data_IF_837496904415
#
_entry.id   IF_837496904415
#
_cell.length_a   1.000
_cell.length_b   1.000
_cell.length_c   1.000
_cell.angle_alpha   90.00
_cell.angle_beta   90.00
_cell.angle_gamma   90.00
#
_symmetry.space_group_name_H-M   'P 1'
#
loop_
_entity.id
_entity.type
_entity.pdbx_description
1 polymer ?
2 non-polymer ?
3 non-polymer ?
4 water ?
#
# COMPACT_ATOMS: atom_id res chain seq x y z
N UNK A 4 -0.13 -7.29 -30.54
CA UNK A 4 -0.63 -6.68 -29.25
C UNK A 4 0.54 -6.51 -28.26
N UNK A 5 1.10 -5.30 -28.08
CA UNK A 5 2.32 -5.13 -27.28
C UNK A 5 2.00 -5.18 -25.78
N UNK A 6 2.92 -5.70 -24.97
CA UNK A 6 2.71 -5.73 -23.50
C UNK A 6 2.92 -4.34 -22.94
N UNK A 7 2.11 -3.92 -21.95
CA UNK A 7 2.22 -2.57 -21.43
C UNK A 7 3.49 -2.37 -20.61
N UNK A 8 3.97 -1.13 -20.60
CA UNK A 8 5.07 -0.64 -19.73
C UNK A 8 4.45 0.05 -18.51
N UNK A 9 3.21 0.53 -18.67
CA UNK A 9 2.45 1.34 -17.68
C UNK A 9 1.03 0.80 -17.59
N UNK A 10 0.45 0.81 -16.38
CA UNK A 10 -1.01 0.57 -16.20
C UNK A 10 -1.51 1.64 -15.24
N UNK A 11 -2.82 1.83 -15.22
CA UNK A 11 -3.43 2.73 -14.22
C UNK A 11 -4.29 1.87 -13.33
N UNK A 12 -4.22 2.22 -12.06
CA UNK A 12 -4.84 1.47 -10.96
C UNK A 12 -5.73 2.44 -10.21
N UNK A 13 -6.97 2.05 -10.05
CA UNK A 13 -7.94 2.73 -9.20
C UNK A 13 -7.93 2.04 -7.85
N UNK A 14 -7.82 2.84 -6.81
CA UNK A 14 -8.00 2.40 -5.40
C UNK A 14 -9.20 3.14 -4.85
N UNK A 15 -10.18 2.41 -4.37
CA UNK A 15 -11.32 2.97 -3.65
C UNK A 15 -11.37 2.48 -2.23
N UNK A 16 -11.66 3.34 -1.29
CA UNK A 16 -11.95 2.96 0.11
C UNK A 16 -13.25 3.66 0.51
N UNK A 17 -14.18 2.87 1.00
CA UNK A 17 -15.45 3.41 1.52
C UNK A 17 -15.94 2.62 2.71
N UNK A 18 -16.06 3.28 3.83
CA UNK A 18 -16.79 2.74 4.99
C UNK A 18 -18.28 3.07 4.74
N UNK A 19 -19.04 2.03 4.48
CA UNK A 19 -20.43 2.13 3.99
C UNK A 19 -21.41 2.33 5.15
N UNK A 20 -20.94 2.26 6.41
CA UNK A 20 -21.79 2.52 7.59
C UNK A 20 -22.97 1.57 7.64
N UNK A 21 -22.79 0.35 7.13
CA UNK A 21 -23.75 -0.78 7.24
C UNK A 21 -25.03 -0.47 6.46
N UNK A 22 -24.97 0.49 5.52
CA UNK A 22 -26.14 0.93 4.72
C UNK A 22 -25.88 0.53 3.28
N UNK A 23 -26.92 0.09 2.55
CA UNK A 23 -26.80 -0.15 1.13
C UNK A 23 -26.37 1.14 0.44
N UNK A 24 -25.66 1.01 -0.67
CA UNK A 24 -25.25 2.18 -1.43
C UNK A 24 -26.44 2.79 -2.16
N UNK A 25 -26.30 4.02 -2.66
CA UNK A 25 -27.32 4.61 -3.51
C UNK A 25 -27.27 3.99 -4.91
N UNK A 26 -28.24 4.36 -5.75
CA UNK A 26 -28.38 3.69 -7.06
C UNK A 26 -27.19 4.04 -7.97
N UNK A 27 -26.55 5.18 -7.77
CA UNK A 27 -25.45 5.62 -8.64
C UNK A 27 -24.23 5.91 -7.79
N UNK A 28 -23.12 5.24 -8.07
CA UNK A 28 -21.86 5.47 -7.32
C UNK A 28 -20.76 5.74 -8.35
N UNK A 29 -21.10 6.06 -9.62
CA UNK A 29 -20.11 6.23 -10.70
C UNK A 29 -19.07 7.35 -10.40
N UNK A 30 -19.48 8.39 -9.67
CA UNK A 30 -18.60 9.52 -9.28
C UNK A 30 -17.35 9.00 -8.58
N UNK A 31 -17.49 7.92 -7.81
CA UNK A 31 -16.35 7.32 -7.07
C UNK A 31 -15.32 6.83 -8.09
N UNK A 32 -15.75 6.00 -9.04
CA UNK A 32 -14.85 5.35 -10.00
C UNK A 32 -14.29 6.37 -10.99
N UNK A 33 -15.00 7.48 -11.16
CA UNK A 33 -14.55 8.60 -12.01
C UNK A 33 -13.65 9.58 -11.27
N UNK A 34 -13.37 9.39 -9.98
CA UNK A 34 -12.51 10.34 -9.24
C UNK A 34 -13.07 11.76 -9.36
N UNK A 35 -14.37 11.91 -9.12
CA UNK A 35 -15.09 13.21 -9.13
C UNK A 35 -15.52 13.59 -7.71
N UNK A 36 -15.35 14.86 -7.36
CA UNK A 36 -15.81 15.39 -6.08
C UNK A 36 -14.84 16.43 -5.63
N UNK A 37 -14.24 16.19 -4.45
CA UNK A 37 -13.27 17.13 -3.81
C UNK A 37 -11.88 16.54 -3.92
N UNK A 38 -10.86 17.40 -3.82
CA UNK A 38 -9.46 16.98 -3.73
C UNK A 38 -8.82 17.04 -5.09
N UNK A 39 -7.90 16.12 -5.34
CA UNK A 39 -7.20 15.99 -6.66
C UNK A 39 -8.05 15.05 -7.51
N UNK A 40 -8.82 15.64 -8.43
CA UNK A 40 -9.84 14.92 -9.21
C UNK A 40 -9.35 14.68 -10.65
N UNK A 41 -10.01 13.74 -11.28
CA UNK A 41 -9.65 13.30 -12.62
C UNK A 41 -10.32 14.21 -13.65
N UNK A 42 -9.57 14.47 -14.72
CA UNK A 42 -10.04 15.27 -15.87
C UNK A 42 -11.26 14.61 -16.53
N UNK A 43 -12.26 15.43 -16.84
CA UNK A 43 -13.51 14.96 -17.52
C UNK A 43 -13.18 14.21 -18.80
N UNK A 44 -12.12 14.62 -19.47
CA UNK A 44 -11.76 14.04 -20.80
C UNK A 44 -11.37 12.56 -20.66
N UNK A 45 -11.05 12.12 -19.44
CA UNK A 45 -10.64 10.73 -19.18
C UNK A 45 -11.81 9.82 -18.81
N UNK A 46 -13.02 10.34 -18.71
CA UNK A 46 -14.15 9.62 -18.08
C UNK A 46 -14.35 8.25 -18.71
N UNK A 47 -14.18 8.13 -20.04
CA UNK A 47 -14.53 6.86 -20.71
C UNK A 47 -13.34 5.92 -20.71
N UNK A 48 -12.20 6.38 -20.26
CA UNK A 48 -10.94 5.62 -20.35
C UNK A 48 -10.93 4.71 -19.13
N UNK A 49 -10.98 3.39 -19.30
CA UNK A 49 -10.98 2.52 -18.13
C UNK A 49 -9.57 2.50 -17.53
N UNK A 50 -9.52 2.40 -16.21
CA UNK A 50 -8.33 1.98 -15.48
C UNK A 50 -8.12 0.52 -15.83
N UNK A 51 -6.88 0.06 -15.72
CA UNK A 51 -6.51 -1.34 -16.02
C UNK A 51 -7.02 -2.24 -14.90
N UNK A 52 -6.90 -1.79 -13.66
CA UNK A 52 -7.24 -2.58 -12.46
C UNK A 52 -8.02 -1.64 -11.55
N UNK A 53 -9.14 -2.10 -11.02
CA UNK A 53 -9.91 -1.38 -9.97
C UNK A 53 -9.84 -2.23 -8.72
N UNK A 54 -9.41 -1.62 -7.63
CA UNK A 54 -9.34 -2.30 -6.33
C UNK A 54 -10.23 -1.52 -5.38
N UNK A 55 -11.25 -2.19 -4.84
CA UNK A 55 -12.35 -1.55 -4.08
C UNK A 55 -12.39 -2.12 -2.65
N UNK A 56 -11.98 -1.30 -1.67
CA UNK A 56 -12.00 -1.69 -0.27
C UNK A 56 -13.23 -1.12 0.36
N UNK A 57 -14.01 -1.94 1.00
CA UNK A 57 -15.12 -1.47 1.84
C UNK A 57 -14.93 -1.91 3.28
N UNK A 58 -15.54 -1.13 4.16
CA UNK A 58 -15.67 -1.41 5.60
C UNK A 58 -17.13 -1.23 5.98
N UNK A 59 -17.57 -1.90 7.03
CA UNK A 59 -18.98 -1.85 7.45
C UNK A 59 -19.84 -2.10 6.21
N UNK A 60 -19.48 -3.10 5.39
CA UNK A 60 -20.18 -3.39 4.11
C UNK A 60 -21.32 -4.35 4.43
N UNK A 61 -22.57 -3.94 4.18
CA UNK A 61 -23.73 -4.77 4.55
C UNK A 61 -24.15 -5.75 3.46
N UNK A 62 -23.49 -5.66 2.32
CA UNK A 62 -23.90 -6.41 1.11
C UNK A 62 -23.25 -7.78 1.11
N UNK A 63 -23.87 -8.73 0.42
CA UNK A 63 -23.21 -9.99 0.06
C UNK A 63 -22.15 -9.67 -1.01
N UNK A 64 -21.19 -10.56 -1.20
CA UNK A 64 -20.18 -10.44 -2.27
C UNK A 64 -20.93 -10.33 -3.59
N UNK A 65 -21.93 -11.18 -3.77
CA UNK A 65 -22.67 -11.22 -5.04
C UNK A 65 -23.31 -9.85 -5.30
N UNK A 66 -24.02 -9.30 -4.31
CA UNK A 66 -24.69 -8.00 -4.44
C UNK A 66 -23.69 -6.90 -4.79
N UNK A 67 -22.56 -6.85 -4.10
CA UNK A 67 -21.57 -5.77 -4.34
C UNK A 67 -20.90 -5.93 -5.71
N UNK A 68 -20.49 -7.14 -6.07
CA UNK A 68 -19.92 -7.43 -7.40
C UNK A 68 -20.86 -6.94 -8.51
N UNK A 69 -22.15 -7.28 -8.39
CA UNK A 69 -23.23 -6.83 -9.31
C UNK A 69 -23.11 -5.32 -9.50
N UNK A 70 -23.12 -4.58 -8.39
CA UNK A 70 -23.17 -3.10 -8.41
C UNK A 70 -21.87 -2.55 -9.02
N UNK A 71 -20.75 -3.09 -8.59
CA UNK A 71 -19.44 -2.64 -9.11
C UNK A 71 -19.37 -2.90 -10.60
N UNK A 72 -19.65 -4.11 -11.06
CA UNK A 72 -19.49 -4.41 -12.49
C UNK A 72 -20.43 -3.57 -13.36
N UNK A 73 -21.68 -3.40 -12.92
CA UNK A 73 -22.70 -2.54 -13.60
C UNK A 73 -22.15 -1.11 -13.70
N UNK A 74 -21.65 -0.57 -12.59
CA UNK A 74 -21.13 0.82 -12.51
C UNK A 74 -19.95 0.99 -13.49
N UNK A 75 -19.00 0.05 -13.51
CA UNK A 75 -17.84 0.15 -14.44
C UNK A 75 -18.32 -0.01 -15.88
N UNK A 76 -19.25 -0.92 -16.12
CA UNK A 76 -19.78 -1.13 -17.51
C UNK A 76 -20.44 0.16 -17.97
N UNK A 77 -21.20 0.83 -17.10
CA UNK A 77 -21.90 2.08 -17.47
C UNK A 77 -20.86 3.15 -17.82
N UNK A 78 -19.81 3.26 -17.04
CA UNK A 78 -18.74 4.27 -17.24
C UNK A 78 -17.96 3.98 -18.52
N UNK A 79 -17.56 2.74 -18.73
CA UNK A 79 -16.46 2.38 -19.65
C UNK A 79 -16.94 1.56 -20.85
N UNK A 80 -18.13 0.97 -20.74
CA UNK A 80 -18.64 -0.06 -21.68
C UNK A 80 -17.76 -1.29 -21.72
N UNK A 81 -17.01 -1.53 -20.65
CA UNK A 81 -16.14 -2.72 -20.53
C UNK A 81 -16.77 -3.57 -19.45
N UNK A 82 -16.90 -4.87 -19.71
CA UNK A 82 -17.26 -5.89 -18.71
C UNK A 82 -15.98 -6.38 -18.04
N UNK A 83 -15.76 -5.89 -16.84
CA UNK A 83 -14.55 -6.24 -16.06
C UNK A 83 -14.64 -7.66 -15.56
N UNK A 84 -13.46 -8.26 -15.44
CA UNK A 84 -13.26 -9.62 -14.89
C UNK A 84 -12.95 -9.48 -13.42
N UNK A 85 -13.50 -10.38 -12.64
CA UNK A 85 -13.24 -10.50 -11.21
C UNK A 85 -11.92 -11.25 -11.03
N UNK A 86 -10.92 -10.58 -10.50
CA UNK A 86 -9.60 -11.20 -10.18
C UNK A 86 -9.73 -11.88 -8.84
N UNK A 87 -10.29 -11.17 -7.85
CA UNK A 87 -10.35 -11.69 -6.48
C UNK A 87 -11.39 -10.91 -5.70
N UNK A 88 -11.97 -11.59 -4.73
CA UNK A 88 -12.85 -10.95 -3.73
C UNK A 88 -12.62 -11.66 -2.43
N UNK A 89 -12.42 -10.90 -1.37
CA UNK A 89 -12.17 -11.49 -0.06
C UNK A 89 -12.82 -10.62 1.01
N UNK A 90 -13.53 -11.24 1.92
CA UNK A 90 -14.30 -10.57 2.98
C UNK A 90 -13.92 -11.15 4.32
N UNK A 91 -13.65 -10.27 5.27
CA UNK A 91 -13.51 -10.65 6.69
C UNK A 91 -14.57 -9.84 7.41
N UNK A 92 -15.56 -10.50 7.95
CA UNK A 92 -16.67 -9.81 8.67
C UNK A 92 -17.30 -8.85 7.68
N UNK A 93 -17.20 -7.54 7.90
CA UNK A 93 -17.79 -6.51 7.03
C UNK A 93 -16.69 -5.70 6.31
N UNK A 94 -15.46 -6.24 6.29
CA UNK A 94 -14.28 -5.66 5.57
C UNK A 94 -14.06 -6.44 4.29
N UNK A 95 -14.11 -5.79 3.14
CA UNK A 95 -14.09 -6.48 1.85
C UNK A 95 -13.11 -5.83 0.90
N UNK A 96 -12.49 -6.65 0.09
CA UNK A 96 -11.67 -6.20 -1.05
C UNK A 96 -12.13 -6.92 -2.32
N UNK A 97 -12.36 -6.12 -3.35
CA UNK A 97 -12.66 -6.62 -4.71
C UNK A 97 -11.59 -6.10 -5.66
N UNK A 98 -11.06 -6.98 -6.49
CA UNK A 98 -10.14 -6.59 -7.57
C UNK A 98 -10.79 -6.99 -8.89
N UNK A 99 -11.00 -5.99 -9.72
CA UNK A 99 -11.53 -6.12 -11.09
C UNK A 99 -10.45 -5.69 -12.08
N UNK A 100 -10.37 -6.36 -13.21
CA UNK A 100 -9.40 -5.98 -14.26
C UNK A 100 -10.03 -6.03 -15.64
N UNK A 101 -9.51 -5.21 -16.56
CA UNK A 101 -9.87 -5.27 -18.00
C UNK A 101 -9.81 -6.73 -18.43
N UNK A 102 -10.72 -7.20 -19.32
CA UNK A 102 -10.63 -8.56 -19.82
C UNK A 102 -9.33 -8.89 -20.55
N UNK A 103 -8.75 -7.89 -21.19
CA UNK A 103 -7.49 -8.04 -21.98
C UNK A 103 -6.37 -8.43 -21.01
N UNK A 104 -6.54 -8.23 -19.68
CA UNK A 104 -5.46 -8.53 -18.70
C UNK A 104 -5.57 -9.94 -18.13
N UNK A 105 -6.59 -10.69 -18.54
CA UNK A 105 -6.91 -11.97 -17.84
C UNK A 105 -5.70 -12.91 -17.83
N UNK A 106 -4.96 -12.95 -18.95
CA UNK A 106 -3.80 -13.86 -19.15
C UNK A 106 -2.49 -13.14 -18.84
N UNK A 107 -2.57 -11.95 -18.22
CA UNK A 107 -1.37 -11.23 -17.69
C UNK A 107 -1.36 -11.39 -16.16
N UNK A 108 -2.48 -11.76 -15.59
CA UNK A 108 -2.66 -11.83 -14.12
C UNK A 108 -2.52 -13.27 -13.67
N UNK A 109 -1.68 -13.51 -12.70
CA UNK A 109 -1.46 -14.88 -12.20
C UNK A 109 -1.12 -14.82 -10.71
N UNK A 110 -0.91 -15.97 -10.10
CA UNK A 110 -0.47 -16.07 -8.67
C UNK A 110 -1.38 -15.21 -7.78
N UNK A 111 -2.68 -15.35 -7.93
CA UNK A 111 -3.64 -14.55 -7.13
C UNK A 111 -3.67 -15.14 -5.74
N UNK A 112 -3.42 -14.30 -4.74
CA UNK A 112 -3.44 -14.67 -3.30
C UNK A 112 -4.44 -13.77 -2.57
N UNK A 113 -5.08 -14.31 -1.53
CA UNK A 113 -5.98 -13.54 -0.67
C UNK A 113 -5.64 -13.95 0.75
N UNK A 114 -5.79 -13.00 1.65
CA UNK A 114 -5.65 -13.32 3.09
C UNK A 114 -6.38 -12.27 3.92
N UNK A 115 -6.47 -12.56 5.19
CA UNK A 115 -7.01 -11.56 6.13
C UNK A 115 -6.24 -11.69 7.42
N UNK A 116 -6.27 -10.63 8.19
CA UNK A 116 -5.74 -10.59 9.55
C UNK A 116 -6.83 -10.02 10.45
N UNK A 117 -7.09 -10.66 11.57
CA UNK A 117 -8.02 -10.16 12.61
C UNK A 117 -7.19 -9.46 13.67
N UNK A 118 -7.46 -8.21 13.99
CA UNK A 118 -6.63 -7.51 15.01
C UNK A 118 -7.29 -7.63 16.41
N UNK A 119 -6.52 -7.44 17.48
CA UNK A 119 -7.04 -7.38 18.87
C UNK A 119 -7.20 -8.76 19.50
N UNK A 120 -7.28 -8.81 20.84
CA UNK A 120 -7.38 -10.05 21.68
C UNK A 120 -8.64 -9.95 22.58
N UNK A 121 -9.58 -10.91 22.45
CA UNK A 121 -10.74 -11.16 23.34
C UNK A 121 -11.79 -10.02 23.22
N UNK A 122 -11.73 -8.99 24.09
CA UNK A 122 -12.49 -7.71 23.98
C UNK A 122 -12.38 -7.15 22.56
N UNK A 123 -11.13 -7.09 22.06
CA UNK A 123 -10.67 -6.28 20.91
C UNK A 123 -10.62 -7.13 19.63
N UNK A 124 -10.78 -8.48 19.72
CA UNK A 124 -10.97 -9.38 18.54
C UNK A 124 -12.47 -9.53 18.28
N UNK A 125 -12.93 -9.11 17.12
CA UNK A 125 -14.35 -9.34 16.74
C UNK A 125 -14.79 -8.57 15.52
N UNK A 126 -14.21 -7.41 15.21
CA UNK A 126 -14.65 -6.80 13.94
C UNK A 126 -13.65 -5.97 13.12
N UNK A 127 -12.46 -5.72 13.66
CA UNK A 127 -11.40 -4.90 13.00
C UNK A 127 -10.33 -5.84 12.41
N UNK A 128 -9.63 -5.36 11.39
CA UNK A 128 -8.55 -6.13 10.78
C UNK A 128 -8.37 -5.74 9.34
N UNK A 129 -7.89 -6.66 8.54
CA UNK A 129 -7.55 -6.34 7.15
C UNK A 129 -7.84 -7.50 6.26
N UNK A 130 -8.14 -7.20 5.02
CA UNK A 130 -8.14 -8.19 3.93
C UNK A 130 -7.10 -7.73 2.91
N UNK A 131 -6.61 -8.65 2.12
CA UNK A 131 -5.60 -8.35 1.11
C UNK A 131 -5.66 -9.25 -0.08
N UNK A 132 -5.19 -8.73 -1.17
CA UNK A 132 -5.02 -9.46 -2.44
C UNK A 132 -3.63 -9.17 -2.96
N UNK A 133 -2.99 -10.19 -3.52
CA UNK A 133 -1.80 -9.99 -4.35
C UNK A 133 -1.91 -10.80 -5.63
N UNK A 134 -1.15 -10.37 -6.62
CA UNK A 134 -1.03 -11.13 -7.87
C UNK A 134 0.19 -10.59 -8.62
N UNK A 135 0.60 -11.34 -9.61
CA UNK A 135 1.53 -10.91 -10.66
C UNK A 135 0.73 -10.30 -11.79
N UNK A 136 1.17 -9.16 -12.27
CA UNK A 136 0.75 -8.59 -13.55
C UNK A 136 1.96 -8.64 -14.48
N UNK A 137 2.00 -9.60 -15.38
CA UNK A 137 3.24 -9.88 -16.17
C UNK A 137 4.42 -10.00 -15.18
N UNK A 138 5.46 -9.19 -15.31
CA UNK A 138 6.66 -9.37 -14.46
C UNK A 138 6.60 -8.54 -13.18
N UNK A 139 5.45 -7.96 -12.87
CA UNK A 139 5.31 -6.98 -11.77
C UNK A 139 4.39 -7.58 -10.70
N UNK A 140 4.85 -7.55 -9.45
CA UNK A 140 4.06 -8.02 -8.30
C UNK A 140 3.29 -6.84 -7.70
N UNK A 141 2.00 -7.06 -7.45
CA UNK A 141 1.09 -6.03 -6.93
C UNK A 141 0.40 -6.58 -5.70
N UNK A 142 0.40 -5.82 -4.62
CA UNK A 142 -0.29 -6.15 -3.36
C UNK A 142 -1.22 -5.04 -2.98
N UNK A 143 -2.30 -5.41 -2.33
CA UNK A 143 -3.39 -4.48 -1.98
C UNK A 143 -3.94 -4.90 -0.64
N UNK A 144 -3.95 -3.96 0.29
CA UNK A 144 -4.44 -4.18 1.67
C UNK A 144 -5.55 -3.18 1.93
N UNK A 145 -6.68 -3.69 2.35
CA UNK A 145 -7.84 -2.91 2.86
C UNK A 145 -7.96 -3.18 4.35
N UNK A 146 -7.67 -2.19 5.20
CA UNK A 146 -7.72 -2.37 6.66
C UNK A 146 -8.74 -1.45 7.28
N UNK A 147 -9.48 -1.96 8.26
CA UNK A 147 -10.37 -1.19 9.16
C UNK A 147 -9.72 -1.24 10.52
N UNK A 148 -9.04 -0.17 10.89
CA UNK A 148 -8.29 -0.14 12.15
C UNK A 148 -9.18 0.34 13.30
N UNK A 149 -8.66 0.18 14.50
CA UNK A 149 -9.36 0.51 15.75
C UNK A 149 -9.87 1.95 15.64
N UNK A 150 -11.09 2.19 16.11
CA UNK A 150 -11.72 3.53 16.08
C UNK A 150 -11.39 4.29 17.36
N UNK A 151 -11.63 5.58 17.34
CA UNK A 151 -11.57 6.41 18.54
C UNK A 151 -10.37 7.31 18.51
N UNK A 152 -10.56 8.58 18.79
CA UNK A 152 -9.48 9.56 18.83
C UNK A 152 -8.34 9.15 19.77
N UNK A 153 -8.69 8.47 20.86
CA UNK A 153 -7.76 8.15 21.97
C UNK A 153 -6.87 6.95 21.62
N UNK A 154 -7.13 6.26 20.52
CA UNK A 154 -6.51 4.92 20.24
C UNK A 154 -5.52 4.95 19.08
N UNK A 155 -4.77 6.01 18.90
CA UNK A 155 -3.80 6.03 17.76
C UNK A 155 -2.75 4.93 17.99
N UNK A 156 -2.35 4.66 19.24
CA UNK A 156 -1.34 3.62 19.51
C UNK A 156 -1.87 2.26 19.07
N UNK A 157 -3.15 1.98 19.40
CA UNK A 157 -3.82 0.71 19.01
C UNK A 157 -3.80 0.59 17.49
N UNK A 158 -4.13 1.67 16.79
CA UNK A 158 -4.10 1.67 15.31
C UNK A 158 -2.69 1.27 14.85
N UNK A 159 -1.66 1.84 15.44
CA UNK A 159 -0.27 1.56 15.02
C UNK A 159 0.03 0.07 15.28
N UNK A 160 -0.51 -0.46 16.37
CA UNK A 160 -0.35 -1.88 16.71
C UNK A 160 -1.08 -2.69 15.67
N UNK A 161 -2.29 -2.27 15.28
CA UNK A 161 -3.10 -3.01 14.30
C UNK A 161 -2.29 -3.07 12.99
N UNK A 162 -1.71 -1.94 12.57
CA UNK A 162 -0.86 -1.86 11.37
C UNK A 162 0.26 -2.88 11.43
N UNK A 163 0.96 -2.95 12.55
CA UNK A 163 2.12 -3.88 12.66
C UNK A 163 1.64 -5.33 12.62
N UNK A 164 0.53 -5.65 13.29
CA UNK A 164 -0.05 -7.03 13.20
C UNK A 164 -0.41 -7.35 11.77
N UNK A 165 -1.03 -6.42 11.06
CA UNK A 165 -1.44 -6.73 9.67
C UNK A 165 -0.21 -6.95 8.79
N UNK A 166 0.75 -6.03 8.92
CA UNK A 166 2.06 -6.04 8.23
C UNK A 166 2.71 -7.41 8.43
N UNK A 167 2.72 -7.89 9.67
CA UNK A 167 3.45 -9.13 10.05
C UNK A 167 2.74 -10.35 9.53
N UNK A 168 1.42 -10.38 9.63
CA UNK A 168 0.68 -11.67 9.55
C UNK A 168 -0.11 -11.83 8.28
N UNK A 169 -0.25 -10.79 7.47
CA UNK A 169 -0.99 -10.94 6.22
C UNK A 169 -0.07 -11.70 5.26
N UNK A 170 -0.51 -12.88 4.79
CA UNK A 170 0.32 -13.83 4.01
C UNK A 170 -0.06 -13.69 2.53
N UNK A 171 0.54 -12.72 1.87
CA UNK A 171 0.33 -12.45 0.44
C UNK A 171 1.66 -12.60 -0.26
N UNK A 172 1.62 -12.69 -1.58
CA UNK A 172 2.82 -12.74 -2.41
C UNK A 172 3.57 -14.04 -2.28
N UNK A 173 4.84 -14.00 -2.60
CA UNK A 173 5.66 -15.19 -2.88
C UNK A 173 6.13 -15.74 -1.52
N UNK A 174 5.63 -16.90 -1.15
CA UNK A 174 5.98 -17.53 0.17
C UNK A 174 7.48 -17.86 0.22
N UNK A 175 8.14 -17.96 -0.90
CA UNK A 175 9.60 -18.23 -0.88
C UNK A 175 10.35 -17.03 -0.33
N UNK A 176 9.73 -15.86 -0.33
CA UNK A 176 10.36 -14.65 0.27
C UNK A 176 10.18 -14.70 1.79
N UNK A 177 10.65 -15.77 2.44
CA UNK A 177 10.29 -16.04 3.83
C UNK A 177 10.74 -14.95 4.77
N UNK A 178 11.91 -14.28 4.65
CA UNK A 178 12.27 -13.25 5.62
C UNK A 178 11.43 -11.98 5.48
N UNK A 179 10.65 -11.86 4.41
CA UNK A 179 10.08 -10.55 4.06
C UNK A 179 8.59 -10.51 4.36
N UNK A 180 8.18 -9.40 4.95
CA UNK A 180 6.75 -9.14 5.13
C UNK A 180 6.17 -8.44 3.89
N UNK A 181 4.87 -8.15 3.96
CA UNK A 181 4.23 -7.58 2.75
C UNK A 181 4.87 -6.25 2.39
N UNK A 182 5.51 -5.51 3.30
CA UNK A 182 6.12 -4.22 2.93
C UNK A 182 7.37 -4.40 2.04
N UNK A 183 7.81 -5.61 1.72
CA UNK A 183 8.93 -5.86 0.79
C UNK A 183 8.55 -6.85 -0.32
N UNK A 184 7.37 -7.44 -0.32
CA UNK A 184 7.09 -8.54 -1.27
C UNK A 184 6.66 -8.04 -2.66
N UNK A 185 6.33 -6.77 -2.84
CA UNK A 185 5.63 -6.29 -4.05
C UNK A 185 6.37 -5.14 -4.70
N UNK A 186 6.41 -5.15 -6.02
CA UNK A 186 6.83 -3.95 -6.78
C UNK A 186 6.05 -2.72 -6.28
N UNK A 187 4.73 -2.87 -6.16
CA UNK A 187 3.81 -1.81 -5.73
C UNK A 187 2.88 -2.42 -4.70
N UNK A 188 2.79 -1.77 -3.55
CA UNK A 188 1.90 -2.17 -2.44
C UNK A 188 1.04 -0.97 -2.15
N UNK A 189 -0.27 -1.18 -2.20
CA UNK A 189 -1.25 -0.13 -1.88
C UNK A 189 -1.96 -0.57 -0.62
N UNK A 190 -1.96 0.31 0.36
CA UNK A 190 -2.62 0.06 1.64
C UNK A 190 -3.60 1.19 1.88
N UNK A 191 -4.84 0.82 2.05
CA UNK A 191 -5.96 1.79 2.13
C UNK A 191 -6.92 1.24 3.16
N UNK A 192 -7.91 2.04 3.45
CA UNK A 192 -9.03 1.64 4.28
C UNK A 192 -9.54 2.77 5.16
N UNK A 193 -10.39 2.35 6.07
CA UNK A 193 -10.76 3.17 7.22
C UNK A 193 -9.69 2.97 8.27
N UNK A 194 -8.61 3.74 8.15
CA UNK A 194 -7.45 3.65 9.05
C UNK A 194 -7.79 4.34 10.37
N UNK A 195 -8.82 5.21 10.41
CA UNK A 195 -9.47 5.66 11.67
C UNK A 195 -8.59 6.61 12.47
N UNK A 196 -7.53 7.13 11.86
CA UNK A 196 -6.78 8.23 12.52
C UNK A 196 -7.61 9.51 12.46
N UNK A 197 -7.49 10.32 13.50
CA UNK A 197 -8.37 11.47 13.73
C UNK A 197 -7.57 12.76 13.74
N UNK A 198 -8.32 13.84 13.57
CA UNK A 198 -7.80 15.21 13.78
C UNK A 198 -7.82 15.43 15.28
N UNK A 199 -6.63 15.41 15.90
CA UNK A 199 -6.46 15.51 17.37
C UNK A 199 -6.43 16.98 17.77
N UNK A 200 -7.61 17.54 17.97
CA UNK A 200 -7.81 18.91 18.51
C UNK A 200 -8.79 18.78 19.66
N UNK A 201 -8.87 19.80 20.54
CA UNK A 201 -9.79 19.72 21.67
C UNK A 201 -11.22 19.64 21.14
N UNK A 202 -12.08 18.87 21.81
CA UNK A 202 -13.46 18.55 21.37
C UNK A 202 -14.31 19.83 21.35
N UNK A 203 -13.94 20.82 22.16
CA UNK A 203 -14.62 22.15 22.21
C UNK A 203 -14.15 23.06 21.06
N UNK A 204 -13.21 22.60 20.23
CA UNK A 204 -12.88 23.26 18.94
C UNK A 204 -13.73 22.68 17.79
N UNK A 205 -14.75 21.86 18.06
CA UNK A 205 -15.49 21.19 16.96
C UNK A 205 -16.05 22.21 15.99
N UNK A 206 -16.67 23.30 16.48
CA UNK A 206 -17.35 24.25 15.57
C UNK A 206 -16.27 24.98 14.79
N UNK A 207 -15.15 25.26 15.42
CA UNK A 207 -14.00 25.91 14.74
C UNK A 207 -13.49 25.04 13.60
N UNK A 208 -13.38 23.74 13.85
CA UNK A 208 -12.94 22.79 12.79
C UNK A 208 -13.92 22.82 11.63
N UNK A 209 -15.20 22.78 11.94
CA UNK A 209 -16.25 22.81 10.90
C UNK A 209 -16.15 24.06 10.05
N UNK A 210 -15.93 25.22 10.69
CA UNK A 210 -15.85 26.51 9.96
C UNK A 210 -14.57 26.52 9.10
N UNK A 211 -13.47 25.89 9.55
CA UNK A 211 -12.27 25.73 8.71
C UNK A 211 -12.59 24.86 7.48
N UNK A 212 -13.30 23.75 7.68
CA UNK A 212 -13.71 22.88 6.55
C UNK A 212 -14.57 23.67 5.56
N UNK A 213 -15.53 24.45 6.05
CA UNK A 213 -16.41 25.24 5.15
C UNK A 213 -15.59 26.22 4.32
N UNK A 214 -14.48 26.71 4.85
CA UNK A 214 -13.55 27.64 4.18
C UNK A 214 -12.55 26.90 3.29
N UNK A 215 -12.61 25.56 3.25
CA UNK A 215 -11.60 24.72 2.57
C UNK A 215 -10.20 25.07 3.05
N UNK A 216 -10.04 25.35 4.33
CA UNK A 216 -8.73 25.68 4.94
C UNK A 216 -8.33 24.48 5.78
N UNK A 217 -7.60 23.57 5.16
CA UNK A 217 -7.34 22.26 5.79
C UNK A 217 -6.01 22.28 6.53
N UNK A 218 -5.17 23.30 6.33
CA UNK A 218 -3.77 23.27 6.80
C UNK A 218 -3.70 23.09 8.33
N UNK A 219 -4.51 23.82 9.08
CA UNK A 219 -4.46 23.77 10.55
C UNK A 219 -5.12 22.48 11.02
N UNK A 220 -5.91 21.81 10.18
CA UNK A 220 -6.47 20.51 10.60
C UNK A 220 -5.44 19.42 10.31
N UNK A 221 -4.88 19.39 9.09
CA UNK A 221 -3.90 18.32 8.71
C UNK A 221 -2.68 18.33 9.64
N UNK A 222 -2.29 19.48 10.18
CA UNK A 222 -1.15 19.54 11.13
C UNK A 222 -1.49 18.78 12.41
N UNK A 223 -2.77 18.40 12.64
CA UNK A 223 -3.16 17.60 13.82
C UNK A 223 -3.68 16.23 13.41
N UNK A 224 -3.61 15.90 12.12
CA UNK A 224 -4.03 14.58 11.66
C UNK A 224 -3.09 13.56 12.26
N UNK A 225 -3.65 12.58 12.94
CA UNK A 225 -2.81 11.62 13.68
C UNK A 225 -2.02 10.74 12.72
N UNK A 226 -2.55 10.41 11.57
CA UNK A 226 -1.78 9.59 10.64
C UNK A 226 -0.55 10.38 10.14
N UNK A 227 -0.71 11.63 9.71
CA UNK A 227 0.44 12.47 9.28
C UNK A 227 1.42 12.61 10.45
N UNK A 228 0.95 12.87 11.67
CA UNK A 228 1.89 13.13 12.79
C UNK A 228 2.57 11.82 13.19
N UNK A 229 1.83 10.73 13.32
CA UNK A 229 2.45 9.44 13.65
C UNK A 229 3.46 9.03 12.58
N UNK A 230 3.15 9.25 11.31
CA UNK A 230 4.07 8.93 10.19
C UNK A 230 5.32 9.82 10.29
N UNK A 231 5.15 11.10 10.59
CA UNK A 231 6.29 12.06 10.70
C UNK A 231 7.21 11.60 11.84
N UNK A 232 6.66 11.01 12.91
CA UNK A 232 7.45 10.54 14.05
C UNK A 232 7.85 9.07 13.85
N UNK A 233 7.61 8.51 12.67
CA UNK A 233 8.08 7.16 12.27
C UNK A 233 7.46 6.13 13.22
N UNK A 234 6.23 6.35 13.65
CA UNK A 234 5.53 5.38 14.52
C UNK A 234 4.75 4.36 13.70
N UNK A 235 4.45 4.65 12.43
CA UNK A 235 3.55 3.80 11.64
C UNK A 235 3.81 4.10 10.16
N UNK A 236 3.51 3.15 9.30
CA UNK A 236 3.59 3.31 7.83
C UNK A 236 4.98 3.84 7.42
N UNK A 237 6.03 3.34 8.04
CA UNK A 237 7.38 3.79 7.67
C UNK A 237 7.61 3.40 6.21
N UNK A 238 8.08 4.34 5.41
CA UNK A 238 8.51 4.15 4.00
C UNK A 238 7.33 4.06 3.05
N UNK A 239 6.14 4.44 3.53
CA UNK A 239 4.95 4.57 2.68
C UNK A 239 4.79 6.01 2.24
N UNK A 240 4.12 6.19 1.10
CA UNK A 240 3.78 7.51 0.52
C UNK A 240 2.28 7.75 0.68
N UNK A 241 1.89 9.02 0.74
CA UNK A 241 0.49 9.43 0.63
C UNK A 241 0.50 10.72 -0.14
N UNK A 242 -0.45 10.85 -1.06
CA UNK A 242 -0.67 12.11 -1.82
C UNK A 242 -1.15 13.19 -0.84
N UNK A 243 -0.85 14.46 -1.12
CA UNK A 243 -1.36 15.57 -0.32
C UNK A 243 -2.89 15.52 -0.27
N UNK A 244 -3.45 15.70 0.92
CA UNK A 244 -4.91 15.74 1.11
C UNK A 244 -5.43 17.14 0.84
N UNK A 245 -6.35 17.27 -0.10
CA UNK A 245 -6.92 18.57 -0.53
C UNK A 245 -8.44 18.45 -0.56
N UNK A 246 -8.98 17.44 0.11
CA UNK A 246 -10.44 17.22 0.23
C UNK A 246 -10.85 17.35 1.70
N UNK A 247 -12.12 17.62 1.94
CA UNK A 247 -12.62 17.76 3.33
C UNK A 247 -12.50 16.43 4.04
N UNK A 248 -12.42 16.48 5.38
CA UNK A 248 -12.53 15.27 6.20
C UNK A 248 -13.72 14.43 5.75
N UNK A 249 -13.52 13.12 5.68
CA UNK A 249 -14.51 12.19 5.09
C UNK A 249 -15.42 11.56 6.14
N UNK A 250 -15.26 11.95 7.38
CA UNK A 250 -15.95 11.41 8.57
C UNK A 250 -16.08 12.55 9.57
N UNK A 251 -17.14 12.65 10.37
CA UNK A 251 -18.32 11.81 10.40
C UNK A 251 -19.49 12.67 9.92
N UNK A 252 -20.14 12.27 8.84
CA UNK A 252 -21.27 13.06 8.28
C UNK A 252 -22.59 12.57 8.85
N UNK A 253 -23.56 13.50 8.91
CA UNK A 253 -24.98 13.09 8.92
C UNK A 253 -25.29 12.39 7.59
N UNK A 254 -26.03 11.30 7.66
CA UNK A 254 -26.43 10.59 6.42
C UNK A 254 -27.41 11.39 5.59
N UNK A 255 -27.39 11.18 4.27
CA UNK A 255 -28.35 11.71 3.25
C UNK A 255 -28.09 13.19 2.92
N UNK A 256 -27.03 13.77 3.46
CA UNK A 256 -26.55 15.12 3.06
C UNK A 256 -25.03 15.05 3.20
N UNK A 257 -24.28 16.04 2.71
CA UNK A 257 -22.86 16.21 3.15
C UNK A 257 -22.73 17.57 3.83
N UNK A 258 -23.85 18.21 4.16
CA UNK A 258 -23.82 19.60 4.68
C UNK A 258 -23.50 19.61 6.17
N UNK A 259 -23.53 18.47 6.84
CA UNK A 259 -23.41 18.46 8.32
C UNK A 259 -22.46 17.37 8.79
N UNK A 260 -21.52 17.77 9.59
CA UNK A 260 -20.69 16.82 10.37
C UNK A 260 -21.39 16.53 11.69
N UNK A 261 -21.53 15.25 12.02
CA UNK A 261 -22.14 14.77 13.28
C UNK A 261 -21.01 14.38 14.20
N UNK A 262 -20.59 15.29 15.05
CA UNK A 262 -19.40 15.01 15.88
C UNK A 262 -19.70 14.79 17.37
N UNK A 263 -20.89 15.17 17.83
CA UNK A 263 -21.26 15.20 19.27
C UNK A 263 -21.27 13.78 19.83
N UNK A 264 -20.92 13.62 21.11
CA UNK A 264 -20.91 12.31 21.78
C UNK A 264 -22.38 11.91 21.96
N UNK A 265 -22.62 10.62 21.79
CA UNK A 265 -23.96 9.99 21.76
C UNK A 265 -23.82 8.59 22.37
N UNK A 266 -24.89 8.04 22.94
CA UNK A 266 -24.84 6.64 23.38
C UNK A 266 -24.27 5.78 22.27
N UNK A 267 -24.72 5.99 21.03
CA UNK A 267 -24.36 5.13 19.88
C UNK A 267 -22.85 5.23 19.59
N UNK A 268 -22.18 6.31 20.00
CA UNK A 268 -20.70 6.47 19.81
C UNK A 268 -19.93 6.02 21.05
N UNK A 269 -20.59 5.40 22.04
CA UNK A 269 -19.92 5.11 23.31
C UNK A 269 -19.52 6.36 24.03
N UNK A 270 -20.28 7.43 23.85
CA UNK A 270 -20.05 8.75 24.44
C UNK A 270 -18.69 9.30 24.04
N UNK A 271 -18.29 9.02 22.80
CA UNK A 271 -17.05 9.56 22.16
C UNK A 271 -17.44 10.66 21.19
N UNK A 272 -16.66 11.74 21.16
CA UNK A 272 -16.73 12.74 20.09
C UNK A 272 -16.08 12.12 18.86
N UNK A 273 -16.64 12.46 17.70
CA UNK A 273 -16.07 12.14 16.38
C UNK A 273 -15.82 13.48 15.69
N UNK A 274 -14.80 14.22 16.12
CA UNK A 274 -14.38 15.44 15.41
C UNK A 274 -14.11 15.05 13.96
N UNK A 275 -14.45 15.91 13.00
CA UNK A 275 -14.21 15.65 11.59
C UNK A 275 -12.77 15.23 11.37
N UNK A 276 -12.63 14.15 10.63
CA UNK A 276 -11.33 13.48 10.46
C UNK A 276 -11.17 12.86 9.08
N UNK A 277 -9.91 12.70 8.71
CA UNK A 277 -9.55 11.97 7.48
C UNK A 277 -9.32 10.50 7.83
N UNK A 278 -10.41 9.79 8.11
CA UNK A 278 -10.32 8.37 8.54
C UNK A 278 -9.90 7.49 7.35
N UNK A 279 -10.27 7.92 6.16
CA UNK A 279 -10.34 7.08 4.95
C UNK A 279 -9.20 7.44 4.00
N UNK A 280 -8.25 6.55 3.82
CA UNK A 280 -6.90 6.92 3.32
C UNK A 280 -6.40 5.91 2.32
N UNK A 281 -5.50 6.36 1.48
CA UNK A 281 -4.79 5.49 0.54
C UNK A 281 -3.31 5.83 0.60
N UNK A 282 -2.52 4.83 0.90
CA UNK A 282 -1.05 4.96 0.92
C UNK A 282 -0.45 3.91 0.02
N UNK A 283 0.78 4.11 -0.36
CA UNK A 283 1.46 3.11 -1.17
C UNK A 283 2.94 3.08 -0.86
N UNK A 284 3.52 1.98 -1.30
CA UNK A 284 4.97 1.80 -1.24
C UNK A 284 5.36 0.97 -2.43
N UNK A 285 6.28 1.50 -3.20
CA UNK A 285 6.78 0.88 -4.43
C UNK A 285 8.28 0.70 -4.23
N UNK A 286 8.81 -0.30 -4.87
CA UNK A 286 10.25 -0.55 -4.87
C UNK A 286 10.95 0.70 -5.43
N UNK A 287 12.20 0.92 -4.98
CA UNK A 287 12.95 2.08 -5.42
C UNK A 287 13.06 2.19 -6.94
N UNK A 288 12.90 3.42 -7.43
CA UNK A 288 13.07 3.82 -8.87
C UNK A 288 12.11 3.07 -9.77
N UNK A 289 10.96 2.66 -9.24
CA UNK A 289 9.86 2.22 -10.12
C UNK A 289 8.91 3.39 -10.28
N UNK A 290 8.41 3.56 -11.50
CA UNK A 290 7.43 4.62 -11.80
C UNK A 290 6.15 4.36 -11.00
N UNK A 291 5.76 5.31 -10.20
CA UNK A 291 4.40 5.32 -9.57
C UNK A 291 4.03 6.77 -9.38
N UNK A 292 2.93 7.16 -9.97
CA UNK A 292 2.50 8.59 -9.91
C UNK A 292 1.02 8.59 -9.52
N UNK A 293 0.71 9.28 -8.44
CA UNK A 293 -0.69 9.48 -8.02
C UNK A 293 -1.32 10.51 -8.95
N UNK A 294 -2.39 10.10 -9.64
CA UNK A 294 -3.13 10.92 -10.63
C UNK A 294 -4.35 11.58 -9.98
N UNK A 295 -4.92 10.97 -8.94
CA UNK A 295 -6.11 11.51 -8.24
C UNK A 295 -6.06 11.05 -6.79
N UNK A 296 -6.60 11.87 -5.91
CA UNK A 296 -6.79 11.53 -4.49
C UNK A 296 -7.82 12.49 -3.95
N UNK A 297 -8.99 11.97 -3.67
CA UNK A 297 -10.11 12.82 -3.28
C UNK A 297 -11.23 12.06 -2.68
N UNK A 298 -12.34 12.76 -2.51
CA UNK A 298 -13.55 12.12 -1.96
C UNK A 298 -14.73 12.51 -2.81
N UNK A 299 -15.72 11.63 -2.88
CA UNK A 299 -16.97 12.01 -3.56
C UNK A 299 -17.77 12.94 -2.68
N UNK A 300 -18.65 13.69 -3.33
CA UNK A 300 -19.58 14.68 -2.73
C UNK A 300 -21.03 14.23 -2.84
N UNK A 301 -21.34 13.23 -3.66
CA UNK A 301 -22.73 12.93 -4.02
C UNK A 301 -23.15 11.53 -3.54
N UNK A 302 -22.36 10.84 -2.71
CA UNK A 302 -22.70 9.49 -2.20
C UNK A 302 -22.82 9.67 -0.69
N UNK A 303 -24.04 9.58 -0.17
CA UNK A 303 -24.39 10.11 1.18
C UNK A 303 -25.10 9.06 2.05
N UNK A 304 -25.07 7.78 1.67
CA UNK A 304 -25.76 6.72 2.42
C UNK A 304 -25.00 6.42 3.69
N UNK A 305 -23.70 6.71 3.72
CA UNK A 305 -22.85 6.41 4.88
C UNK A 305 -22.56 7.68 5.66
N UNK A 306 -22.03 7.51 6.87
CA UNK A 306 -21.46 8.62 7.65
C UNK A 306 -20.00 8.86 7.20
N UNK A 307 -19.48 8.06 6.27
CA UNK A 307 -18.22 8.35 5.58
C UNK A 307 -18.51 8.65 4.11
N UNK A 308 -17.72 9.53 3.52
CA UNK A 308 -17.67 9.65 2.07
C UNK A 308 -16.61 8.70 1.51
N UNK A 309 -16.92 8.05 0.38
CA UNK A 309 -15.93 7.32 -0.40
C UNK A 309 -14.70 8.17 -0.73
N UNK A 310 -13.56 7.51 -0.72
CA UNK A 310 -12.25 8.07 -1.13
C UNK A 310 -11.78 7.28 -2.34
N UNK A 311 -11.22 8.01 -3.30
CA UNK A 311 -10.61 7.45 -4.51
C UNK A 311 -9.17 7.90 -4.58
N UNK A 312 -8.36 7.06 -5.16
CA UNK A 312 -7.01 7.43 -5.57
C UNK A 312 -6.71 6.66 -6.85
N UNK A 313 -6.03 7.30 -7.78
CA UNK A 313 -5.59 6.58 -8.98
C UNK A 313 -4.09 6.77 -9.18
N UNK A 314 -3.53 5.76 -9.80
CA UNK A 314 -2.08 5.72 -9.99
C UNK A 314 -1.71 5.26 -11.38
N UNK A 315 -0.70 5.91 -11.97
CA UNK A 315 0.15 5.31 -13.02
C UNK A 315 1.16 4.41 -12.33
N UNK A 316 1.27 3.15 -12.76
CA UNK A 316 2.26 2.24 -12.15
C UNK A 316 3.07 1.57 -13.25
N UNK A 317 4.39 1.66 -13.16
CA UNK A 317 5.25 0.94 -14.09
C UNK A 317 5.12 -0.55 -13.90
N UNK A 318 5.11 -1.24 -15.03
CA UNK A 318 5.09 -2.71 -15.09
C UNK A 318 6.11 -3.17 -16.11
N UNK A 319 6.53 -4.41 -15.93
CA UNK A 319 7.51 -5.06 -16.81
C UNK A 319 6.86 -6.27 -17.42
N UNK A 320 7.43 -6.72 -18.55
CA UNK A 320 6.96 -7.87 -19.35
C UNK A 320 7.39 -9.17 -18.67
N UNK A 321 6.82 -10.31 -19.10
CA UNK A 321 7.24 -11.65 -18.67
C UNK A 321 8.41 -12.04 -19.59
N UNK A 322 9.62 -11.69 -19.19
CA UNK A 322 10.83 -11.79 -20.03
C UNK A 322 11.24 -13.23 -20.27
N UNK A 323 11.55 -13.54 -21.53
CA UNK A 323 12.05 -14.87 -22.00
C UNK A 323 13.24 -14.60 -22.95
N UNK A 324 14.41 -15.11 -22.61
CA UNK A 324 15.60 -15.13 -23.50
C UNK A 324 15.84 -16.56 -23.98
N UNK A 325 16.82 -16.72 -24.87
CA UNK A 325 17.34 -18.04 -25.32
C UNK A 325 17.79 -18.85 -24.09
N UNK A 326 18.34 -18.14 -23.08
CA UNK A 326 18.91 -18.68 -21.81
C UNK A 326 17.80 -18.72 -20.74
N UNK A 327 17.76 -17.76 -19.81
CA UNK A 327 16.74 -17.74 -18.75
C UNK A 327 15.37 -17.36 -19.30
N UNK A 328 14.23 -17.76 -18.64
CA UNK A 328 14.25 -18.68 -17.50
C UNK A 328 14.66 -20.15 -17.75
N UNK A 329 15.24 -20.78 -16.71
CA UNK A 329 15.60 -22.21 -16.65
C UNK A 329 17.08 -22.44 -16.78
N UNK A 330 17.85 -21.37 -16.71
CA UNK A 330 19.32 -21.40 -16.60
C UNK A 330 19.78 -19.98 -16.26
N UNK A 331 21.08 -19.82 -15.98
CA UNK A 331 21.76 -18.50 -15.84
C UNK A 331 22.13 -17.99 -17.24
N UNK A 332 22.52 -16.73 -17.32
CA UNK A 332 23.03 -16.06 -18.55
C UNK A 332 24.44 -15.55 -18.21
N UNK A 333 25.45 -16.39 -18.40
CA UNK A 333 26.82 -16.15 -17.88
C UNK A 333 27.24 -14.70 -18.17
N UNK A 334 26.59 -14.01 -19.11
CA UNK A 334 26.91 -12.62 -19.54
C UNK A 334 26.52 -11.61 -18.44
N UNK A 335 25.86 -12.06 -17.36
CA UNK A 335 25.27 -11.21 -16.30
C UNK A 335 25.87 -11.51 -14.93
N UNK A 336 26.14 -10.47 -14.14
CA UNK A 336 26.57 -10.66 -12.74
C UNK A 336 26.28 -9.39 -11.94
N UNK A 337 26.06 -9.59 -10.65
CA UNK A 337 25.86 -8.49 -9.67
C UNK A 337 26.93 -8.69 -8.61
N UNK A 338 27.78 -7.70 -8.44
CA UNK A 338 28.83 -7.76 -7.41
C UNK A 338 28.61 -6.63 -6.42
N UNK A 339 29.00 -6.88 -5.18
CA UNK A 339 28.89 -5.95 -4.02
C UNK A 339 30.28 -5.69 -3.47
N UNK A 340 30.59 -4.43 -3.26
CA UNK A 340 31.91 -4.02 -2.76
C UNK A 340 31.68 -3.23 -1.49
N UNK A 341 32.60 -3.32 -0.52
CA UNK A 341 32.71 -2.37 0.62
C UNK A 341 31.33 -2.27 1.29
N UNK A 342 30.63 -3.39 1.44
CA UNK A 342 29.27 -3.37 2.04
C UNK A 342 29.33 -3.52 3.56
N UNK A 343 28.44 -2.83 4.24
CA UNK A 343 28.26 -3.06 5.68
C UNK A 343 26.83 -2.76 6.08
N UNK A 344 26.37 -3.53 7.05
CA UNK A 344 25.07 -3.34 7.70
C UNK A 344 25.36 -2.60 9.00
N UNK A 345 24.61 -1.56 9.28
CA UNK A 345 24.60 -0.88 10.59
C UNK A 345 23.30 -1.30 11.25
N UNK A 346 23.38 -1.94 12.41
CA UNK A 346 22.17 -2.47 13.09
C UNK A 346 21.99 -1.76 14.41
N UNK A 347 20.73 -1.55 14.78
CA UNK A 347 20.35 -0.94 16.07
C UNK A 347 20.34 -2.00 17.18
N UNK A 348 20.39 -3.28 16.85
CA UNK A 348 20.30 -4.39 17.83
C UNK A 348 21.37 -4.25 18.92
N UNK A 349 20.97 -4.60 20.13
CA UNK A 349 21.88 -4.59 21.31
C UNK A 349 22.52 -5.96 21.43
N UNK A 350 22.15 -6.93 20.58
CA UNK A 350 22.65 -8.31 20.66
C UNK A 350 24.04 -8.42 20.02
N UNK A 351 24.82 -9.43 20.43
CA UNK A 351 26.07 -9.89 19.79
C UNK A 351 25.88 -11.37 19.42
N UNK A 352 25.50 -11.60 18.16
CA UNK A 352 25.56 -12.88 17.40
C UNK A 352 26.28 -12.53 16.07
N UNK A 353 26.71 -13.53 15.33
CA UNK A 353 27.20 -13.32 13.95
C UNK A 353 25.98 -13.15 13.05
N UNK A 354 26.16 -12.44 11.94
CA UNK A 354 25.11 -12.21 10.91
C UNK A 354 25.59 -12.66 9.55
N UNK A 355 24.66 -13.08 8.71
CA UNK A 355 24.91 -13.31 7.28
C UNK A 355 23.81 -12.62 6.50
N UNK A 356 23.97 -12.50 5.19
CA UNK A 356 22.88 -11.92 4.37
C UNK A 356 22.18 -13.00 3.57
N UNK A 357 20.94 -12.71 3.19
CA UNK A 357 20.29 -13.44 2.09
C UNK A 357 19.87 -12.45 1.01
N UNK A 358 20.13 -12.80 -0.24
CA UNK A 358 19.73 -12.02 -1.42
C UNK A 358 18.58 -12.74 -2.05
N UNK A 359 17.42 -12.09 -2.17
CA UNK A 359 16.26 -12.72 -2.84
C UNK A 359 15.85 -11.85 -4.02
N UNK A 360 15.68 -12.45 -5.19
CA UNK A 360 15.17 -11.70 -6.36
C UNK A 360 14.64 -12.69 -7.38
N UNK A 361 13.59 -12.29 -8.08
CA UNK A 361 13.01 -13.04 -9.22
C UNK A 361 14.04 -13.17 -10.35
N UNK A 362 15.10 -12.34 -10.34
CA UNK A 362 16.18 -12.40 -11.37
C UNK A 362 17.19 -13.52 -11.06
N UNK A 363 17.08 -14.16 -9.90
CA UNK A 363 17.94 -15.29 -9.45
C UNK A 363 17.14 -16.58 -9.53
N UNK A 364 17.82 -17.70 -9.75
CA UNK A 364 17.13 -19.02 -9.76
C UNK A 364 16.63 -19.32 -8.35
N UNK A 365 17.40 -18.99 -7.33
CA UNK A 365 16.92 -19.05 -5.94
C UNK A 365 17.77 -18.11 -5.11
N UNK A 366 17.36 -17.93 -3.86
CA UNK A 366 18.01 -16.94 -2.98
C UNK A 366 19.44 -17.40 -2.70
N UNK A 367 20.25 -16.44 -2.36
CA UNK A 367 21.70 -16.66 -2.12
C UNK A 367 22.00 -16.23 -0.69
N UNK A 368 22.71 -17.10 0.03
CA UNK A 368 23.14 -16.89 1.44
C UNK A 368 24.64 -16.56 1.46
N UNK A 369 25.00 -15.41 2.01
CA UNK A 369 26.41 -14.96 2.12
C UNK A 369 27.07 -15.76 3.24
N UNK A 370 28.39 -15.65 3.32
CA UNK A 370 29.18 -15.94 4.52
C UNK A 370 28.85 -14.91 5.59
N UNK A 371 29.27 -15.18 6.82
CA UNK A 371 29.13 -14.27 7.96
C UNK A 371 29.96 -13.03 7.72
N UNK A 372 29.39 -11.89 8.08
CA UNK A 372 30.14 -10.63 8.19
C UNK A 372 30.95 -10.60 9.47
N UNK A 373 31.80 -9.59 9.57
CA UNK A 373 32.62 -9.35 10.77
C UNK A 373 32.07 -8.15 11.53
N UNK A 374 31.68 -8.41 12.77
CA UNK A 374 31.09 -7.39 13.65
C UNK A 374 32.18 -6.42 14.11
N UNK A 375 31.91 -5.13 14.07
CA UNK A 375 32.69 -4.13 14.84
C UNK A 375 31.72 -3.20 15.55
N UNK A 376 32.24 -2.38 16.46
CA UNK A 376 31.54 -1.30 17.19
C UNK A 376 31.58 -0.02 16.34
N UNK A 377 30.43 0.62 16.08
CA UNK A 377 30.36 1.99 15.57
C UNK A 377 30.80 3.02 16.61
N UNK A 378 31.11 4.24 16.20
CA UNK A 378 31.68 5.30 17.08
C UNK A 378 30.61 5.83 18.03
N UNK A 379 29.33 5.58 17.73
CA UNK A 379 28.18 6.07 18.54
C UNK A 379 27.43 4.89 19.16
N UNK A 380 28.11 3.76 19.40
CA UNK A 380 27.55 2.58 20.09
C UNK A 380 27.08 1.44 19.17
N UNK A 381 26.90 1.70 17.85
CA UNK A 381 26.13 0.83 16.90
C UNK A 381 26.82 -0.52 16.67
N UNK A 382 26.06 -1.52 16.23
CA UNK A 382 26.72 -2.72 15.67
C UNK A 382 26.92 -2.52 14.16
N UNK A 383 28.15 -2.66 13.69
CA UNK A 383 28.48 -2.55 12.25
C UNK A 383 28.89 -3.94 11.82
N UNK A 384 28.19 -4.49 10.85
CA UNK A 384 28.52 -5.82 10.29
C UNK A 384 29.22 -5.59 8.98
N UNK A 385 30.51 -5.86 8.94
CA UNK A 385 31.31 -5.59 7.71
C UNK A 385 31.30 -6.83 6.85
N UNK A 386 30.97 -6.69 5.57
CA UNK A 386 31.06 -7.77 4.58
C UNK A 386 32.29 -7.60 3.69
N UNK A 387 32.92 -6.43 3.72
CA UNK A 387 34.02 -6.05 2.81
C UNK A 387 33.69 -6.43 1.38
N UNK A 388 34.50 -7.32 0.81
CA UNK A 388 34.45 -7.74 -0.61
C UNK A 388 34.06 -9.21 -0.58
N UNK A 389 33.51 -9.70 0.56
CA UNK A 389 33.29 -11.14 0.82
C UNK A 389 31.93 -11.59 0.27
N UNK A 390 31.05 -10.67 -0.15
CA UNK A 390 29.69 -11.07 -0.60
C UNK A 390 29.77 -11.82 -1.92
N UNK A 391 28.94 -12.86 -2.13
CA UNK A 391 28.97 -13.61 -3.38
C UNK A 391 28.68 -12.73 -4.59
N UNK A 392 29.03 -13.31 -5.74
CA UNK A 392 28.71 -12.77 -7.08
C UNK A 392 27.37 -13.38 -7.46
N UNK A 393 26.34 -12.55 -7.68
CA UNK A 393 24.98 -13.04 -7.98
C UNK A 393 24.92 -13.26 -9.48
N UNK A 394 24.30 -14.37 -9.87
CA UNK A 394 24.21 -14.81 -11.27
C UNK A 394 22.76 -14.69 -11.69
N UNK A 395 22.38 -13.59 -12.38
CA UNK A 395 21.00 -13.48 -12.81
C UNK A 395 20.68 -14.45 -13.95
N UNK A 396 19.40 -14.77 -14.07
CA UNK A 396 18.87 -15.75 -15.06
C UNK A 396 18.89 -15.14 -16.46
N UNK A 397 18.85 -13.83 -16.55
CA UNK A 397 18.81 -13.08 -17.84
C UNK A 397 19.76 -11.90 -17.72
N UNK A 398 20.59 -11.67 -18.72
CA UNK A 398 21.69 -10.66 -18.71
C UNK A 398 21.24 -9.42 -19.48
N UNK A 399 20.17 -9.54 -20.25
CA UNK A 399 19.72 -8.42 -21.11
C UNK A 399 19.51 -7.22 -20.19
N UNK A 400 20.12 -6.04 -20.47
CA UNK A 400 19.94 -4.88 -19.60
C UNK A 400 18.49 -4.40 -19.56
N UNK A 401 17.73 -4.60 -20.64
CA UNK A 401 16.30 -4.17 -20.68
C UNK A 401 15.49 -4.94 -19.64
N UNK A 402 15.98 -6.11 -19.25
CA UNK A 402 15.35 -6.87 -18.14
C UNK A 402 16.03 -6.53 -16.83
N UNK A 403 17.36 -6.65 -16.81
CA UNK A 403 18.10 -6.69 -15.52
C UNK A 403 18.01 -5.32 -14.83
N UNK A 404 18.04 -4.21 -15.56
CA UNK A 404 18.07 -2.88 -14.92
C UNK A 404 16.72 -2.62 -14.26
N UNK A 405 15.67 -3.38 -14.59
CA UNK A 405 14.32 -3.19 -14.03
C UNK A 405 14.13 -4.04 -12.77
N UNK A 406 15.16 -4.75 -12.32
CA UNK A 406 14.98 -5.72 -11.25
C UNK A 406 15.41 -5.11 -9.91
N UNK A 407 15.13 -5.85 -8.84
CA UNK A 407 15.43 -5.43 -7.46
C UNK A 407 16.00 -6.63 -6.72
N UNK A 408 16.87 -6.34 -5.76
CA UNK A 408 17.43 -7.37 -4.86
C UNK A 408 16.93 -7.03 -3.48
N UNK A 409 16.15 -7.94 -2.92
CA UNK A 409 15.80 -7.87 -1.48
C UNK A 409 16.96 -8.43 -0.68
N UNK A 410 17.23 -7.79 0.44
CA UNK A 410 18.30 -8.19 1.38
C UNK A 410 17.68 -8.42 2.74
N UNK A 411 18.03 -9.55 3.37
CA UNK A 411 17.75 -9.80 4.79
C UNK A 411 19.09 -10.09 5.45
N UNK A 412 19.29 -9.45 6.59
CA UNK A 412 20.42 -9.77 7.48
C UNK A 412 19.87 -10.66 8.59
N UNK A 413 20.47 -11.86 8.70
CA UNK A 413 19.98 -12.93 9.57
C UNK A 413 21.04 -13.26 10.63
N UNK A 414 20.57 -13.57 11.83
CA UNK A 414 21.43 -14.09 12.90
C UNK A 414 21.89 -15.49 12.50
N UNK A 415 23.19 -15.76 12.63
CA UNK A 415 23.70 -17.14 12.43
C UNK A 415 23.13 -18.07 13.50
N UNK A 416 22.93 -17.57 14.72
CA UNK A 416 22.47 -18.38 15.89
C UNK A 416 21.02 -18.83 15.65
N UNK A 417 20.18 -17.96 15.10
CA UNK A 417 18.70 -18.19 15.16
C UNK A 417 18.10 -18.29 13.76
N UNK A 418 18.84 -17.85 12.75
CA UNK A 418 18.34 -17.68 11.34
C UNK A 418 17.13 -16.73 11.31
N UNK A 419 17.07 -15.94 12.33
CA UNK A 419 15.96 -14.96 12.28
C UNK A 419 16.49 -13.68 11.62
N UNK A 420 15.56 -13.01 10.76
CA UNK A 420 15.93 -11.74 10.11
C UNK A 420 15.92 -10.62 11.15
N UNK A 421 16.97 -9.80 11.15
CA UNK A 421 17.05 -8.60 11.99
C UNK A 421 16.73 -7.37 11.17
N UNK A 422 16.61 -7.54 9.87
CA UNK A 422 16.44 -6.38 8.99
C UNK A 422 16.25 -6.82 7.55
N UNK A 423 15.40 -6.09 6.85
CA UNK A 423 15.06 -6.34 5.45
C UNK A 423 15.08 -5.02 4.73
N UNK A 424 15.53 -5.06 3.50
CA UNK A 424 15.57 -3.89 2.63
C UNK A 424 15.63 -4.31 1.19
N UNK A 425 15.74 -3.33 0.31
CA UNK A 425 15.60 -3.57 -1.12
C UNK A 425 16.53 -2.61 -1.87
N UNK A 426 17.20 -3.15 -2.87
CA UNK A 426 18.16 -2.40 -3.73
C UNK A 426 17.69 -2.47 -5.17
N UNK A 427 17.50 -1.32 -5.79
CA UNK A 427 17.15 -1.26 -7.22
C UNK A 427 18.40 -1.53 -8.05
N UNK A 428 18.23 -2.23 -9.16
CA UNK A 428 19.29 -2.40 -10.20
C UNK A 428 19.16 -1.36 -11.32
N UNK A 429 18.32 -0.34 -11.13
CA UNK A 429 18.10 0.76 -12.11
C UNK A 429 19.26 1.75 -11.99
N UNK A 430 20.48 1.29 -12.27
CA UNK A 430 21.73 2.03 -12.01
C UNK A 430 21.96 3.10 -13.06
N UNK A 431 22.75 4.09 -12.69
CA UNK A 431 23.22 5.16 -13.59
C UNK A 431 24.20 4.61 -14.63
N UNK A 432 24.83 3.48 -14.38
CA UNK A 432 25.90 2.89 -15.23
C UNK A 432 26.00 1.40 -14.93
N UNK A 433 26.47 0.62 -15.90
CA UNK A 433 26.88 -0.79 -15.72
C UNK A 433 28.40 -0.87 -15.70
N UNK A 434 28.91 -1.96 -15.17
CA UNK A 434 30.37 -2.25 -15.15
C UNK A 434 31.06 -1.12 -14.39
N UNK A 435 30.39 -0.49 -13.43
CA UNK A 435 30.87 0.73 -12.74
C UNK A 435 30.50 0.59 -11.26
N UNK A 436 31.45 0.80 -10.36
CA UNK A 436 31.16 0.75 -8.89
C UNK A 436 30.27 1.93 -8.54
N UNK A 437 29.09 1.67 -7.99
CA UNK A 437 28.13 2.75 -7.68
C UNK A 437 27.62 2.56 -6.28
N UNK A 438 27.39 3.65 -5.52
CA UNK A 438 26.90 3.49 -4.16
C UNK A 438 25.50 2.84 -4.21
N UNK A 439 25.24 1.97 -3.26
CA UNK A 439 23.87 1.50 -2.98
C UNK A 439 23.55 1.74 -1.50
N UNK A 440 22.26 1.74 -1.21
CA UNK A 440 21.77 2.02 0.15
C UNK A 440 20.36 1.47 0.21
N UNK A 441 20.05 0.87 1.35
CA UNK A 441 18.66 0.69 1.78
C UNK A 441 18.58 0.82 3.28
N UNK A 442 17.50 1.41 3.81
CA UNK A 442 17.18 1.23 5.23
C UNK A 442 16.83 -0.24 5.40
N UNK A 443 17.04 -0.72 6.60
CA UNK A 443 16.59 -2.06 7.01
C UNK A 443 15.48 -1.94 8.02
N UNK A 444 14.46 -2.78 7.87
CA UNK A 444 13.31 -2.79 8.79
C UNK A 444 13.10 -4.21 9.25
N UNK A 445 12.40 -4.34 10.35
CA UNK A 445 11.87 -5.65 10.78
C UNK A 445 10.52 -5.39 11.44
N UNK A 446 9.51 -6.13 11.01
CA UNK A 446 8.11 -5.86 11.42
C UNK A 446 7.79 -4.41 11.07
N UNK A 447 8.43 -3.90 10.04
CA UNK A 447 8.11 -2.57 9.49
C UNK A 447 8.67 -1.44 10.34
N UNK A 448 9.51 -1.76 11.33
CA UNK A 448 10.22 -0.75 12.15
C UNK A 448 11.69 -0.67 11.69
N UNK A 449 12.26 0.53 11.73
CA UNK A 449 13.67 0.71 11.35
C UNK A 449 14.60 -0.03 12.32
N UNK A 450 15.48 -0.86 11.77
CA UNK A 450 16.39 -1.67 12.58
C UNK A 450 17.83 -1.45 12.16
N UNK A 451 18.06 -0.68 11.12
CA UNK A 451 19.43 -0.45 10.66
C UNK A 451 19.46 0.03 9.24
N UNK A 452 20.60 -0.17 8.65
CA UNK A 452 20.93 0.31 7.29
C UNK A 452 21.88 -0.66 6.63
N UNK A 453 21.81 -0.72 5.32
CA UNK A 453 22.75 -1.48 4.50
C UNK A 453 23.29 -0.53 3.46
N UNK A 454 24.59 -0.43 3.36
CA UNK A 454 25.19 0.45 2.33
C UNK A 454 26.46 -0.18 1.79
N UNK A 455 26.83 0.24 0.59
CA UNK A 455 28.05 -0.27 -0.01
C UNK A 455 28.11 0.22 -1.41
N UNK A 456 28.68 -0.61 -2.25
CA UNK A 456 28.77 -0.32 -3.68
C UNK A 456 28.31 -1.56 -4.41
N UNK A 457 27.76 -1.33 -5.59
CA UNK A 457 27.36 -2.39 -6.52
C UNK A 457 28.14 -2.23 -7.82
N UNK A 458 28.44 -3.39 -8.62
CA UNK A 458 29.03 -3.42 -9.98
C UNK A 458 28.16 -4.40 -10.76
N UNK A 459 27.29 -3.89 -11.66
CA UNK A 459 26.34 -4.67 -12.44
C UNK A 459 26.89 -4.88 -13.84
N UNK A 460 26.99 -6.15 -14.24
CA UNK A 460 27.35 -6.59 -15.61
C UNK A 460 26.08 -7.02 -16.34
N UNK A 461 25.78 -6.42 -17.49
CA UNK A 461 24.67 -6.85 -18.37
C UNK A 461 25.34 -7.35 -19.64
N UNK A 462 24.56 -7.90 -20.55
CA UNK A 462 25.07 -8.35 -21.88
C UNK A 462 25.46 -7.14 -22.73
N UNK A 463 25.14 -5.91 -22.30
CA UNK A 463 25.64 -4.68 -22.97
C UNK A 463 26.73 -4.00 -22.13
X LIG B 1 5.59 12.40 7.08
X LIG B 1 7.74 13.37 5.66
X LIG B 1 9.63 10.28 0.32
X LIG B 1 8.49 10.55 1.30
X LIG B 1 8.98 10.44 2.74
X LIG B 1 8.38 11.03 4.95
X LIG B 1 7.49 12.01 5.68
X LIG B 1 6.41 11.56 6.40
X LIG B 1 5.85 13.76 7.05
X LIG B 1 6.93 14.24 6.34
X LIG B 1 7.89 10.80 3.62
X LIG B 1 7.97 11.84 1.10
X LIG B 1 6.10 9.82 6.41
X LIG B 1 9.13 13.95 4.74
X LIG C 1 9.14 -5.42 -11.51
X LIG C 1 8.17 -4.98 -12.58
X LIG C 1 10.18 -4.02 -11.19
X LIG C 1 10.42 -6.34 -12.32
X LIG D 1 11.63 -9.22 -6.55
X LIG D 1 12.64 -9.73 -7.49
X LIG D 1 11.11 -10.59 -5.54
X LIG D 1 12.52 -8.36 -5.32
X LIG E 1 13.45 0.13 1.64
X LIG E 1 12.61 -1.12 1.39
X LIG E 1 12.33 1.48 1.76
X LIG E 1 14.22 0.49 0.09
#
# INVERSE_FOLDING_TARGET
SMEQPEPDMITIFIGTWNMGNAPPPKKITSWFLSKGQGKTRDDSADYIPHDIYVIGTQEDPLSEKEWLEILKHSLQEITSVTFKTVAIHTLWNIRIVVLAKPEHENRISHICTDNVKTGIANTLGNKGAVGVSFMFNGTSLGFVNSHLTSGSEKKLRRNQNYMNILRFLALGDKKLSPFNITHRFTHLFWFGDLNYRVDLPTWEAETIIQKIKQQQYADLLSHDQLLTERREQKVFLHFEEEEITFAPTYRFERLTRDKYAYTKQKATGMKYNLPSWCDRVLWKSYPLVHVVCQSYGSTSDIMTSDHSPVFATFEAGVTSQFVSKNGPGTVDSQGQIEFLRCYATLKTKSQTKFYLEFHSSCLESFVKSQEGENEEGSEGELVVKFGETLPKLKPIISDPEYLLDQHILISIKSSDSDESYGEGCIALRLEATETQLPIYTPLTHHGELTGHFQGEIKLQTSQ
WLD C10 C13 C01 C02 C04 C06 C07 C08 C11 C12 N05 O03 CL0 CL1
DMS S O C1 C2
DMS S O C1 C2
DMS S O C1 C2
#
